data_IF_296924604075
#
_entry.id   IF_296924604075
#
_cell.length_a   1.000
_cell.length_b   1.000
_cell.length_c   1.000
_cell.angle_alpha   90.00
_cell.angle_beta   90.00
_cell.angle_gamma   90.00
#
_symmetry.space_group_name_H-M   'P 1'
#
loop_
_entity.id
_entity.type
_entity.pdbx_description
1 polymer ?
#
# COMPACT_ATOMS: atom_id res chain seq x y z
N UNK A 1 20.30 12.40 -14.46
CA UNK A 1 18.94 12.32 -14.35
C UNK A 1 18.15 12.57 -13.28
N UNK A 2 17.22 13.27 -12.82
CA UNK A 2 17.01 13.15 -10.95
C UNK A 2 15.41 12.33 -11.45
N UNK A 3 14.98 11.41 -10.64
CA UNK A 3 13.94 10.64 -11.07
C UNK A 3 12.78 11.72 -10.96
N UNK A 4 11.34 11.34 -11.60
CA UNK A 4 10.39 12.39 -11.30
C UNK A 4 9.59 12.07 -10.12
N UNK A 5 8.63 12.46 -9.93
CA UNK A 5 7.71 12.31 -8.55
C UNK A 5 6.98 11.13 -8.55
N UNK A 6 6.82 11.33 -9.96
CA UNK A 6 5.83 9.75 -10.24
C UNK A 6 6.72 8.82 -10.10
N UNK A 7 7.77 8.88 -10.54
CA UNK A 7 8.77 7.31 -10.76
C UNK A 7 8.93 7.09 -9.10
N UNK A 8 9.23 8.40 -8.28
CA UNK A 8 9.53 7.99 -7.04
C UNK A 8 8.29 7.18 -6.49
N UNK A 9 7.21 7.85 -6.74
CA UNK A 9 5.67 7.16 -5.82
C UNK A 9 5.89 5.71 -6.56
N UNK A 10 5.71 5.68 -7.44
CA UNK A 10 5.96 4.15 -8.34
C UNK A 10 6.83 3.08 -7.60
N UNK A 11 7.68 3.28 -7.43
CA UNK A 11 9.03 2.89 -6.55
C UNK A 11 8.67 2.52 -5.50
N UNK A 12 8.21 3.60 -4.70
CA UNK A 12 7.54 3.28 -2.92
C UNK A 12 6.45 2.39 -3.03
N UNK A 13 5.45 2.50 -4.28
CA UNK A 13 4.28 1.16 -4.27
C UNK A 13 4.95 -0.11 -4.19
N UNK A 14 5.58 -0.12 -5.68
CA UNK A 14 6.54 -1.66 -5.77
C UNK A 14 6.70 -2.48 -4.35
N UNK A 15 8.14 -1.12 -3.82
CA UNK A 15 8.30 -1.14 -2.63
C UNK A 15 7.86 -1.96 -1.21
N UNK A 16 6.68 -1.04 -1.18
CA UNK A 16 5.44 -1.68 -0.23
C UNK A 16 4.72 -3.26 -0.72
N UNK A 17 4.21 -3.52 -1.64
CA UNK A 17 4.37 -4.87 -2.53
C UNK A 17 5.48 -5.85 -1.48
N UNK A 18 6.04 -5.73 -1.75
CA UNK A 18 7.55 -6.72 -1.48
C UNK A 18 7.74 -6.94 -0.94
N UNK A 19 8.05 -5.57 0.29
CA UNK A 19 8.10 -6.22 1.63
C UNK A 19 7.50 -5.03 2.53
N UNK A 20 5.86 -5.72 2.67
CA UNK A 20 4.68 -5.20 3.27
C UNK A 20 5.07 -5.13 4.78
N UNK A 21 5.69 -6.24 5.60
CA UNK A 21 5.66 -5.87 7.12
C UNK A 21 6.86 -5.06 7.40
N UNK A 22 8.03 -5.03 6.31
CA UNK A 22 8.79 -4.03 6.55
C UNK A 22 8.29 -2.21 6.26
N UNK A 23 7.60 -2.33 6.01
CA UNK A 23 6.67 -1.02 5.64
C UNK A 23 5.70 -0.54 6.76
N UNK A 24 5.36 -1.52 7.56
CA UNK A 24 4.43 -1.13 8.32
C UNK A 24 5.76 -1.24 9.93
N UNK A 25 6.42 -1.79 9.65
CA UNK A 25 7.71 -1.43 10.86
C UNK A 25 8.50 -0.57 11.50
N UNK A 26 8.69 0.67 9.87
CA UNK A 26 8.90 1.53 9.51
C UNK A 26 8.13 2.62 10.57
N UNK A 27 9.48 3.16 11.50
CA UNK A 27 9.31 4.60 12.20
C UNK A 27 8.64 5.88 11.35
N UNK A 28 8.20 6.09 11.81
CA UNK A 28 7.86 7.62 10.75
C UNK A 28 8.91 8.43 10.69
N UNK A 29 9.17 8.70 8.94
CA UNK A 29 9.99 9.51 9.32
C UNK A 29 10.31 10.88 9.61
N UNK A 30 11.52 11.58 10.25
CA UNK A 30 11.61 12.20 11.01
C UNK A 30 12.19 13.14 9.98
N UNK A 31 11.46 13.92 9.08
CA UNK A 31 11.62 14.69 8.66
C UNK A 31 12.97 16.18 9.11
N UNK A 32 13.99 16.00 8.47
CA UNK A 32 14.70 17.46 8.99
C UNK A 32 14.49 18.41 7.79
N UNK A 33 13.47 19.51 8.55
CA UNK A 33 12.99 20.00 7.59
C UNK A 33 13.49 21.61 7.92
N UNK A 34 14.46 22.08 6.88
CA UNK A 34 14.93 23.49 6.76
C UNK A 34 13.72 24.08 6.44
N UNK A 35 13.63 25.13 7.63
CA UNK A 35 12.31 26.08 7.59
C UNK A 35 12.25 26.85 6.25
N UNK A 36 13.37 26.80 6.33
CA UNK A 36 13.73 27.71 4.94
C UNK A 36 13.73 27.40 3.48
N UNK A 37 13.19 26.52 3.08
CA UNK A 37 13.47 25.52 1.73
C UNK A 37 12.27 25.79 1.40
N UNK A 38 11.66 25.72 0.34
CA UNK A 38 10.11 25.51 -0.27
C UNK A 38 9.95 24.32 -0.32
N UNK A 39 10.00 23.37 0.80
CA UNK A 39 9.46 22.20 0.87
C UNK A 39 8.22 21.73 1.00
N UNK A 40 6.83 22.54 0.60
CA UNK A 40 5.76 22.31 0.87
C UNK A 40 5.49 21.00 -0.32
N UNK A 41 5.56 21.04 -1.32
CA UNK A 41 5.85 20.35 -2.49
C UNK A 41 6.31 18.67 -1.99
N UNK A 42 7.35 18.62 -1.14
CA UNK A 42 8.11 17.66 -1.38
C UNK A 42 7.62 16.87 0.28
N UNK A 43 7.03 17.77 1.53
CA UNK A 43 6.64 17.46 2.20
C UNK A 43 5.12 17.01 1.81
N UNK A 44 4.18 17.38 0.96
CA UNK A 44 3.00 16.48 0.71
C UNK A 44 3.05 15.26 -0.31
N UNK A 45 4.42 15.48 -1.07
CA UNK A 45 4.66 14.17 -2.15
C UNK A 45 4.96 12.95 -1.32
N UNK A 46 5.84 13.56 0.11
CA UNK A 46 6.44 12.55 1.20
C UNK A 46 4.99 11.64 1.98
N UNK A 47 4.43 12.72 2.43
CA UNK A 47 2.82 12.31 3.07
C UNK A 47 2.48 11.45 1.84
N UNK A 48 2.11 11.49 0.68
CA UNK A 48 1.23 10.89 -0.68
C UNK A 48 1.70 9.61 -0.08
N UNK A 49 3.02 9.39 -0.76
CA UNK A 49 4.09 8.33 -0.79
C UNK A 49 3.92 7.41 0.58
N UNK A 50 4.12 8.03 1.77
CA UNK A 50 4.02 7.31 2.93
C UNK A 50 2.68 6.78 3.44
N UNK A 51 1.42 7.28 2.64
CA UNK A 51 0.03 6.86 2.64
C UNK A 51 -0.07 5.81 1.55
N UNK A 52 0.16 5.91 0.35
CA UNK A 52 0.53 4.86 -0.23
C UNK A 52 1.01 3.85 0.03
N UNK A 53 2.14 3.41 0.76
CA UNK A 53 2.82 2.41 1.24
C UNK A 53 1.87 1.58 1.79
N UNK A 54 1.70 2.46 3.32
CA UNK A 54 1.10 1.93 4.41
C UNK A 54 -0.58 1.00 3.85
N UNK A 55 -1.28 1.64 2.62
CA UNK A 55 -2.44 1.15 1.84
C UNK A 55 -1.84 -0.09 1.56
N UNK A 56 -0.84 -0.01 0.70
CA UNK A 56 -0.69 -0.67 -0.35
C UNK A 56 0.06 -2.22 0.55
N UNK A 57 1.19 -1.89 1.47
CA UNK A 57 1.35 -3.21 2.54
C UNK A 57 0.43 -3.56 3.62
N UNK A 58 -0.49 -3.23 3.62
CA UNK A 58 -1.77 -3.71 4.38
C UNK A 58 -2.79 -4.54 2.93
N UNK A 59 -2.84 -4.15 2.47
CA UNK A 59 -3.43 -4.63 1.11
C UNK A 59 -2.92 -6.01 0.75
N UNK A 60 -1.26 -6.13 0.65
CA UNK A 60 -0.53 -7.13 0.30
C UNK A 60 -0.95 -8.24 1.78
N UNK A 61 -0.65 -7.53 3.11
CA UNK A 61 -0.89 -8.57 3.90
C UNK A 61 -2.13 -9.13 4.26
N UNK A 62 -3.00 -8.25 3.56
CA UNK A 62 -5.05 -9.13 3.95
C UNK A 62 -4.68 -10.07 2.85
N UNK A 63 -4.91 -11.44 3.51
CA UNK A 63 -5.03 -12.71 3.15
C UNK A 63 -6.16 -13.01 1.96
N UNK A 64 -5.63 -13.17 0.90
CA UNK A 64 -6.52 -12.96 -0.08
C UNK A 64 -8.30 -14.25 -0.06
N UNK A 65 -8.05 -14.82 1.01
CA UNK A 65 -9.04 -15.58 1.15
C UNK A 65 -10.28 -15.42 2.03
N UNK A 66 -10.29 -13.96 1.86
CA UNK A 66 -12.18 -13.41 2.34
C UNK A 66 -12.17 -13.04 1.00
N UNK A 67 -11.97 -12.90 -0.39
CA UNK A 67 -12.72 -13.12 -1.99
C UNK A 67 -12.57 -14.16 -2.22
N UNK A 68 -13.03 -15.13 -1.96
CA UNK A 68 -13.48 -16.44 -2.97
C UNK A 68 -15.42 -16.58 -2.05
N UNK A 69 -16.19 -15.71 -2.42
CA UNK A 69 -17.35 -16.69 -2.43
C UNK A 69 -17.33 -17.93 -3.07
N UNK A 70 -17.30 -18.43 -1.95
CA UNK A 70 -17.41 -20.09 -2.75
C UNK A 70 -18.26 -20.64 -3.55
N UNK A 71 -18.24 -20.60 -5.36
CA UNK A 71 -19.15 -20.70 -5.87
C UNK A 71 -19.89 -21.95 -6.30
N UNK A 72 -18.36 -23.02 -5.50
CA UNK A 72 -18.69 -24.16 -5.76
C UNK A 72 -19.91 -24.83 -4.63
N UNK A 73 -19.65 -24.47 -2.90
CA UNK A 73 -20.12 -24.54 -1.86
C UNK A 73 -21.60 -24.04 -2.19
N UNK A 74 -21.60 -22.88 -2.74
CA UNK A 74 -23.26 -22.20 -2.70
C UNK A 74 -24.26 -23.21 -3.95
N UNK A 75 -23.48 -23.87 -5.29
CA UNK A 75 -23.69 -24.98 -5.96
C UNK A 75 -24.54 -26.02 -5.27
N UNK A 76 -24.01 -26.62 -4.36
CA UNK A 76 -24.36 -27.88 -3.78
C UNK A 76 -25.72 -27.78 -3.08
N UNK A 77 -25.62 -26.28 -2.59
CA UNK A 77 -27.12 -25.85 -2.10
C UNK A 77 -28.53 -26.20 -2.47
N UNK A 78 -28.34 -25.68 -3.71
CA UNK A 78 -29.46 -25.32 -5.22
C UNK A 78 -29.35 -26.42 -5.03
N UNK A 79 -29.23 -27.69 -5.33
CA UNK A 79 -29.51 -29.19 -6.00
C UNK A 79 -29.73 -30.16 -5.21
N UNK A 80 -29.79 -30.20 -4.10
CA UNK A 80 -29.82 -31.10 -2.62
C UNK A 80 -31.42 -30.03 -2.20
N UNK A 81 -32.20 -30.32 -2.63
CA UNK A 81 -33.74 -30.48 -2.38
C UNK A 81 -34.89 -31.30 -2.99
N UNK A 82 -35.88 -31.62 -2.26
CA UNK A 82 -36.08 -33.19 -2.81
C UNK A 82 -36.52 -34.33 -3.90
#
# INVERSE_FOLDING_TARGET
MSPTVDEFLSRCTQFARLHPAAVLAMPEPELAVDPRAPAHHLRRTRERARARMVTTARLSLKPTWATTPDLFTAMESATACP
#
